data_IF_076675539366
#
_entry.id   IF_076675539366
#
_cell.length_a   1.000
_cell.length_b   1.000
_cell.length_c   1.000
_cell.angle_alpha   90.00
_cell.angle_beta   90.00
_cell.angle_gamma   90.00
#
_symmetry.space_group_name_H-M   'P 1'
#
loop_
_entity.id
_entity.type
_entity.pdbx_description
1 polymer ?
#
# COMPACT_ATOMS: atom_id res chain seq x y z
N UNK A 1 -6.86 -26.95 -1.47
CA UNK A 1 -5.50 -27.01 -2.04
C UNK A 1 -5.94 -25.05 -2.35
N UNK A 2 -4.69 -24.32 -2.18
CA UNK A 2 -4.74 -23.28 -2.82
C UNK A 2 -4.21 -22.95 -4.20
N UNK A 3 -5.22 -22.18 -4.71
CA UNK A 3 -4.53 -21.47 -6.61
C UNK A 3 -3.47 -20.32 -6.39
N UNK A 4 -2.88 -20.03 -6.80
CA UNK A 4 -2.21 -18.64 -7.45
C UNK A 4 -2.28 -18.61 -9.00
N UNK A 5 -2.64 -17.60 -9.07
CA UNK A 5 -2.67 -17.04 -10.38
C UNK A 5 -1.87 -15.59 -10.56
N UNK A 6 -0.68 -15.60 -11.59
CA UNK A 6 0.03 -14.52 -11.33
C UNK A 6 -0.33 -13.37 -12.74
N UNK A 7 0.18 -12.43 -12.45
CA UNK A 7 0.04 -11.08 -13.60
C UNK A 7 1.35 -10.20 -13.54
N UNK A 8 1.81 -9.88 -14.91
CA UNK A 8 2.46 -8.54 -14.92
C UNK A 8 2.13 -7.61 -14.56
N UNK A 9 2.70 -6.51 -14.11
CA UNK A 9 1.85 -5.15 -13.68
C UNK A 9 2.49 -4.26 -14.95
N UNK A 10 1.95 -3.64 -15.29
CA UNK A 10 2.37 -2.43 -16.64
C UNK A 10 2.93 -1.44 -16.55
N UNK A 11 4.16 -1.12 -16.22
CA UNK A 11 4.78 -0.65 -15.12
C UNK A 11 5.92 0.27 -16.27
N UNK A 12 5.49 1.81 -16.19
CA UNK A 12 5.82 2.87 -17.30
C UNK A 12 7.12 2.28 -17.60
N UNK A 13 7.61 2.90 -18.39
CA UNK A 13 8.99 2.75 -19.15
C UNK A 13 10.18 3.61 -18.26
N UNK A 14 9.93 4.45 -17.28
CA UNK A 14 10.67 5.14 -17.03
C UNK A 14 11.20 5.29 -15.48
N UNK A 15 10.41 3.93 -15.19
CA UNK A 15 10.84 2.91 -13.94
C UNK A 15 12.07 2.61 -13.45
N UNK A 16 12.86 2.80 -13.21
CA UNK A 16 14.39 1.80 -13.10
C UNK A 16 13.83 0.71 -11.60
N UNK A 17 12.54 0.66 -11.66
CA UNK A 17 12.44 -0.38 -10.62
C UNK A 17 12.21 -1.94 -11.47
N UNK A 18 13.25 -2.84 -11.15
CA UNK A 18 12.35 -4.13 -12.04
C UNK A 18 11.45 -4.82 -12.31
N UNK A 19 11.03 -5.91 -13.00
CA UNK A 19 9.97 -6.03 -12.97
C UNK A 19 8.60 -6.45 -11.90
N UNK A 20 7.64 -6.31 -11.98
CA UNK A 20 6.33 -5.80 -11.00
C UNK A 20 5.39 -6.80 -11.14
N UNK A 21 4.70 -8.01 -9.70
CA UNK A 21 4.00 -9.03 -10.69
C UNK A 21 3.13 -9.14 -9.48
N UNK A 22 1.96 -9.47 -9.96
CA UNK A 22 0.50 -9.64 -8.90
C UNK A 22 0.51 -11.28 -8.79
N UNK A 23 0.24 -11.90 -7.68
CA UNK A 23 -0.16 -12.95 -7.28
C UNK A 23 -1.13 -12.86 -6.31
N UNK A 24 -2.10 -13.58 -7.22
CA UNK A 24 -3.86 -13.53 -6.57
C UNK A 24 -3.81 -15.09 -6.10
N UNK A 25 -4.16 -15.28 -4.83
CA UNK A 25 -5.01 -16.27 -4.26
C UNK A 25 -6.16 -16.66 -4.64
N UNK A 26 -6.68 -17.87 -4.87
CA UNK A 26 -7.77 -17.73 -5.71
C UNK A 26 -8.73 -18.47 -4.17
N UNK A 27 -9.50 -17.21 -4.43
CA UNK A 27 -10.88 -17.76 -3.42
C UNK A 27 -11.61 -18.83 -3.05
N UNK A 28 -11.96 -19.42 -4.75
CA UNK A 28 -13.05 -20.04 -4.97
C UNK A 28 -12.98 -21.51 -4.01
N UNK A 29 -12.02 -22.04 -3.42
CA UNK A 29 -12.03 -22.60 -2.42
C UNK A 29 -11.42 -22.94 -0.99
N UNK A 30 -11.69 -21.35 -0.56
CA UNK A 30 -11.57 -21.13 0.96
C UNK A 30 -12.83 -20.42 1.50
N UNK A 31 -13.21 -20.73 2.81
CA UNK A 31 -14.10 -20.38 3.39
C UNK A 31 -14.17 -18.86 3.89
N UNK A 32 -15.26 -18.12 4.07
CA UNK A 32 -15.10 -16.55 4.61
C UNK A 32 -14.21 -16.47 5.50
N UNK A 33 -14.04 -17.52 6.52
CA UNK A 33 -13.24 -17.37 7.92
C UNK A 33 -11.72 -17.42 7.48
N UNK A 34 -11.25 -18.63 6.64
CA UNK A 34 -10.23 -18.47 5.71
C UNK A 34 -9.80 -17.75 5.20
N UNK A 35 -10.57 -16.87 4.34
CA UNK A 35 -10.12 -15.50 3.57
C UNK A 35 -10.12 -14.11 4.77
N UNK A 36 -10.76 -13.85 5.69
CA UNK A 36 -10.23 -13.37 6.73
C UNK A 36 -9.18 -13.63 7.42
N UNK A 37 -8.83 -14.91 7.80
CA UNK A 37 -7.65 -15.15 8.85
C UNK A 37 -6.48 -15.21 8.12
N UNK A 38 -6.70 -14.87 6.54
CA UNK A 38 -5.27 -14.60 5.50
C UNK A 38 -5.20 -13.55 5.60
N UNK A 39 -6.01 -12.79 5.26
CA UNK A 39 -5.99 -10.87 5.15
C UNK A 39 -5.45 -10.15 6.65
N UNK A 40 -5.82 -10.98 7.29
CA UNK A 40 -5.36 -10.51 9.06
C UNK A 40 -6.36 -8.88 9.31
N UNK A 41 -6.10 -8.83 10.40
CA UNK A 41 -6.39 -7.27 10.67
C UNK A 41 -5.81 -6.11 9.81
N UNK A 42 -6.27 -5.46 9.10
CA UNK A 42 -5.98 -4.62 8.26
C UNK A 42 -5.22 -4.97 7.79
N UNK A 43 -5.00 -6.02 6.58
CA UNK A 43 -4.43 -6.84 5.98
C UNK A 43 -2.74 -7.30 6.20
N UNK A 44 -2.64 -7.20 7.36
CA UNK A 44 -1.47 -7.68 8.71
C UNK A 44 -0.67 -8.70 7.63
N UNK A 45 -1.86 -10.02 8.14
CA UNK A 45 -1.18 -11.34 7.82
C UNK A 45 -0.99 -11.17 5.89
N UNK A 46 -1.63 -11.04 4.93
CA UNK A 46 -1.67 -10.69 3.87
C UNK A 46 -0.05 -9.87 3.82
N UNK A 47 0.05 -9.01 4.09
CA UNK A 47 1.63 -7.60 4.28
C UNK A 47 2.36 -8.91 4.63
N UNK A 48 2.19 -9.46 5.25
CA UNK A 48 3.16 -10.61 6.01
C UNK A 48 3.57 -11.55 5.29
N UNK A 49 2.66 -12.23 4.22
CA UNK A 49 3.04 -13.31 3.52
C UNK A 49 3.58 -12.60 2.20
N UNK A 50 3.73 -11.25 1.41
CA UNK A 50 3.97 -10.28 0.61
C UNK A 50 4.89 -10.21 1.13
N UNK A 51 5.77 -9.81 2.50
CA UNK A 51 7.26 -10.01 2.64
C UNK A 51 7.87 -10.93 2.47
N UNK A 52 7.58 -12.23 2.74
CA UNK A 52 8.29 -13.48 2.81
C UNK A 52 8.27 -13.90 1.41
N UNK A 53 7.25 -13.90 0.32
CA UNK A 53 7.21 -14.21 -0.82
C UNK A 53 8.43 -13.11 -1.50
N UNK A 54 8.77 -12.18 -1.20
CA UNK A 54 9.77 -11.37 -1.90
C UNK A 54 10.72 -11.37 -1.49
N UNK A 55 10.61 -11.97 -0.36
CA UNK A 55 12.19 -12.27 0.56
C UNK A 55 12.79 -13.81 0.00
N UNK A 56 11.65 -14.89 -0.34
CA UNK A 56 12.19 -16.15 -0.99
C UNK A 56 12.89 -15.65 -2.26
N UNK A 57 11.67 -15.10 -3.09
CA UNK A 57 11.70 -15.03 -4.75
C UNK A 57 12.93 -14.58 -4.76
N UNK A 58 13.28 -13.60 -4.17
CA UNK A 58 14.76 -12.88 -4.58
C UNK A 58 15.66 -13.20 -3.66
N UNK A 59 15.80 -14.47 -3.38
CA UNK A 59 16.92 -14.66 -2.51
C UNK A 59 17.98 -15.25 -3.85
N UNK A 60 19.03 -14.75 -3.49
CA UNK A 60 20.60 -15.29 -4.54
C UNK A 60 19.73 -14.56 -5.48
N UNK A 61 18.82 -13.86 -5.97
CA UNK A 61 18.71 -13.15 -7.63
C UNK A 61 19.67 -12.28 -7.57
N UNK A 62 20.24 -12.08 -8.61
CA UNK A 62 21.17 -10.63 -9.20
C UNK A 62 20.22 -9.63 -9.24
N UNK A 63 20.60 -8.63 -9.34
CA UNK A 63 20.00 -6.84 -9.19
C UNK A 63 19.32 -6.75 -10.28
N UNK A 64 19.60 -7.49 -11.36
CA UNK A 64 19.05 -7.16 -12.71
C UNK A 64 17.36 -8.25 -12.80
N UNK A 65 17.55 -9.54 -11.85
CA UNK A 65 16.54 -10.53 -12.12
C UNK A 65 15.62 -10.08 -10.42
N UNK A 66 15.89 -8.64 -9.81
CA UNK A 66 14.83 -8.95 -8.83
C UNK A 66 13.75 -8.12 -9.37
N UNK A 67 12.75 -8.23 -8.28
CA UNK A 67 11.01 -8.27 -8.78
C UNK A 67 10.36 -7.45 -7.56
N UNK A 68 9.25 -6.93 -7.97
CA UNK A 68 8.45 -7.00 -6.67
C UNK A 68 7.45 -7.49 -7.05
N UNK A 69 6.92 -8.37 -5.91
CA UNK A 69 5.60 -9.37 -6.01
C UNK A 69 4.31 -8.73 -4.73
N UNK A 70 3.25 -8.63 -5.31
CA UNK A 70 2.20 -7.98 -4.90
C UNK A 70 1.62 -9.23 -4.57
N UNK A 71 0.58 -9.22 -3.33
CA UNK A 71 0.20 -10.50 -3.03
C UNK A 71 -1.39 -9.92 -3.00
N UNK A 72 -2.50 -11.12 -3.50
CA UNK A 72 -3.85 -10.21 -3.49
C UNK A 72 -4.73 -11.18 -3.37
N UNK A 73 -5.32 -10.87 -2.22
CA UNK A 73 -6.91 -12.08 -2.28
C UNK A 73 -8.16 -11.32 -1.88
N UNK A 74 -8.98 -11.78 -2.61
CA UNK A 74 -10.73 -11.37 -2.36
C UNK A 74 -9.89 -10.09 -2.68
N UNK A 75 -9.59 -9.35 -3.57
CA UNK A 75 -9.95 -8.11 -3.87
C UNK A 75 -9.55 -7.27 -2.68
N UNK A 76 -8.89 -7.45 -1.75
CA UNK A 76 -8.54 -6.32 -0.44
C UNK A 76 -7.63 -5.33 -0.75
N UNK A 77 -6.85 -4.90 -1.54
CA UNK A 77 -5.89 -4.32 -1.70
C UNK A 77 -6.47 -2.94 -3.10
N UNK A 78 -6.97 -3.79 -4.14
CA UNK A 78 -7.47 -2.89 -4.69
C UNK A 78 -8.32 -2.13 -3.96
N UNK A 79 -9.47 -2.85 -2.82
CA UNK A 79 -10.52 -1.96 -1.89
C UNK A 79 -9.87 -0.89 -1.01
N UNK A 80 -8.62 -1.67 -0.52
CA UNK A 80 -7.96 -0.74 0.05
C UNK A 80 -7.44 0.72 -0.15
N UNK A 81 -6.90 0.24 -1.17
CA UNK A 81 -6.38 1.52 -2.24
C UNK A 81 -7.04 2.41 -2.23
N UNK A 82 -8.40 2.59 -3.06
CA UNK A 82 -9.50 3.32 -3.26
C UNK A 82 -10.13 3.81 -1.41
N UNK A 83 -10.33 3.52 -0.48
CA UNK A 83 -10.00 3.58 1.00
C UNK A 83 -9.23 4.74 0.88
N UNK A 84 -7.89 4.43 1.08
CA UNK A 84 -6.62 5.18 1.18
C UNK A 84 -6.72 6.53 0.35
N UNK A 85 -6.92 6.49 -0.97
CA UNK A 85 -7.34 7.37 -1.61
C UNK A 85 -8.30 8.19 -1.34
N UNK A 86 -9.47 7.45 -1.09
CA UNK A 86 -10.69 8.44 0.04
C UNK A 86 -10.26 9.53 1.14
N UNK A 87 -9.46 8.73 1.99
CA UNK A 87 -8.62 9.36 3.32
C UNK A 87 -7.62 10.77 2.73
N UNK A 88 -7.07 10.12 1.66
CA UNK A 88 -6.30 11.46 1.11
C UNK A 88 -6.59 12.43 0.80
N UNK A 89 -8.03 12.08 0.01
CA UNK A 89 -9.03 13.42 -0.33
C UNK A 89 -9.39 14.20 0.32
N UNK A 90 -9.67 13.55 1.72
CA UNK A 90 -10.59 13.76 2.48
C UNK A 90 -9.88 15.00 3.48
N UNK A 91 -8.45 14.33 3.82
CA UNK A 91 -7.43 14.73 4.85
C UNK A 91 -7.31 15.99 3.86
N UNK A 92 -6.73 15.89 2.47
CA UNK A 92 -6.60 17.51 1.45
C UNK A 92 -7.71 18.80 2.08
N UNK A 93 -8.90 18.08 1.59
CA UNK A 93 -9.89 19.19 1.77
C UNK A 93 -10.31 20.02 3.24
N UNK A 94 -9.66 18.94 4.51
CA UNK A 94 -9.77 19.24 5.21
C UNK A 94 -8.73 20.60 5.80
N UNK A 95 -7.45 19.72 5.10
CA UNK A 95 -6.51 20.84 5.47
C UNK A 95 -6.72 22.04 5.01
N UNK A 96 -6.79 22.57 3.52
CA UNK A 96 -7.51 23.66 3.13
C UNK A 96 -8.15 24.12 3.68
N UNK A 97 -9.68 23.27 4.24
CA UNK A 97 -10.47 24.69 5.00
C UNK A 97 -10.15 25.68 5.96
N UNK A 98 -8.93 24.19 7.09
CA UNK A 98 -9.16 24.65 8.40
C UNK A 98 -8.18 25.27 8.15
N UNK A 99 -7.19 25.26 6.94
CA UNK A 99 -5.34 25.75 7.82
C UNK A 99 -4.75 25.15 8.41
N UNK A 100 -5.24 24.13 9.15
CA UNK A 100 -4.40 23.21 9.92
C UNK A 100 -4.04 22.20 9.29
N UNK A 101 -2.89 21.62 10.74
CA UNK A 101 -2.53 19.90 10.33
C UNK A 101 -3.49 19.14 10.46
N UNK A 102 -3.70 18.18 9.51
CA UNK A 102 -4.80 17.04 9.51
C UNK A 102 -3.85 15.61 9.59
N UNK A 103 -4.09 14.60 10.75
CA UNK A 103 -3.27 13.74 10.83
C UNK A 103 -4.61 12.50 10.88
N UNK A 104 -4.16 11.83 9.76
CA UNK A 104 -4.14 10.88 9.30
C UNK A 104 -3.28 9.27 9.90
N UNK A 105 -4.23 8.40 11.08
CA UNK A 105 -3.48 7.48 11.99
C UNK A 105 -4.02 5.92 11.13
N UNK A 106 -3.94 5.00 12.00
CA UNK A 106 -3.49 3.66 11.51
C UNK A 106 -3.11 3.09 10.26
N UNK A 107 -2.32 3.82 9.36
CA UNK A 107 -1.58 3.77 8.07
C UNK A 107 -0.60 2.64 8.25
N UNK A 108 -0.23 1.65 7.32
CA UNK A 108 1.06 0.92 7.59
C UNK A 108 1.88 2.07 6.64
N UNK A 109 3.53 1.82 6.95
CA UNK A 109 4.47 2.51 6.24
C UNK A 109 4.21 2.48 4.84
N UNK A 110 3.65 1.28 4.31
CA UNK A 110 3.59 1.96 2.77
C UNK A 110 2.42 2.37 2.41
N UNK A 111 1.51 2.21 3.00
CA UNK A 111 -0.03 3.09 2.83
C UNK A 111 0.27 4.78 3.59
N UNK A 112 1.05 4.99 3.96
CA UNK A 112 1.33 6.51 4.32
C UNK A 112 2.47 7.03 2.85
N UNK A 113 2.90 5.92 2.34
CA UNK A 113 3.46 6.57 0.93
C UNK A 113 2.82 6.83 -0.01
N UNK A 114 1.71 5.61 -0.21
CA UNK A 114 0.37 6.07 -1.15
C UNK A 114 -0.08 7.36 -1.01
N UNK A 115 -0.67 7.82 0.38
CA UNK A 115 -1.29 8.75 0.91
C UNK A 115 -0.09 10.07 0.16
N UNK A 116 1.19 10.20 0.40
CA UNK A 116 2.36 10.54 -0.07
C UNK A 116 1.99 10.91 -1.94
N UNK A 117 2.11 9.99 -2.20
CA UNK A 117 2.36 9.74 -3.77
C UNK A 117 1.05 10.47 -4.23
N UNK A 118 -0.43 10.41 -3.96
CA UNK A 118 -1.16 10.67 -4.14
C UNK A 118 -1.33 11.94 -3.77
N UNK A 119 -0.94 13.14 -3.11
CA UNK A 119 -1.00 14.43 -2.76
C UNK A 119 0.31 15.25 -2.97
N UNK A 120 1.11 14.51 -3.73
CA UNK A 120 2.72 15.26 -3.94
C UNK A 120 2.81 16.19 -5.17
N UNK A 121 1.60 16.10 -5.99
CA UNK A 121 1.14 17.13 -6.51
C UNK A 121 -0.02 18.75 -6.35
N UNK A 122 -0.11 18.13 -5.36
CA UNK A 122 -0.48 19.79 -4.74
C UNK A 122 0.31 20.46 -4.27
N UNK A 123 0.92 21.25 -4.84
CA UNK A 123 1.62 22.42 -4.59
C UNK A 123 0.97 22.86 -3.44
N UNK A 124 -0.12 22.80 -3.43
CA UNK A 124 -0.43 23.93 -1.79
C UNK A 124 -0.33 22.89 -0.61
N UNK A 125 0.17 21.52 -0.56
CA UNK A 125 -0.15 20.94 0.34
C UNK A 125 1.45 20.32 0.93
N UNK A 126 1.58 20.11 1.87
CA UNK A 126 2.61 18.88 2.46
C UNK A 126 1.99 17.99 3.01
N UNK A 127 3.14 16.91 3.03
CA UNK A 127 2.91 15.62 3.99
C UNK A 127 3.67 15.13 4.21
N UNK A 128 3.98 14.81 5.63
CA UNK A 128 5.14 13.98 5.82
C UNK A 128 4.50 13.07 7.19
N UNK A 129 5.67 12.05 7.59
CA UNK A 129 5.14 11.58 8.56
C UNK A 129 5.82 12.11 9.94
N UNK A 130 5.28 11.74 11.21
CA UNK A 130 5.74 12.01 12.82
C UNK A 130 5.28 10.71 13.31
N UNK A 131 5.95 10.50 14.36
CA UNK A 131 6.22 9.36 15.54
C UNK A 131 6.79 8.46 15.62
N UNK A 132 6.44 7.63 15.91
CA UNK A 132 7.52 5.74 15.83
C UNK A 132 6.41 5.25 15.75
N UNK A 133 7.03 4.10 14.98
CA UNK A 133 6.17 2.57 14.55
C UNK A 133 5.81 2.04 16.66
N UNK A 134 4.89 1.63 16.66
CA UNK A 134 3.74 1.05 15.97
C UNK A 134 2.50 2.40 15.74
N UNK A 135 3.16 3.45 16.30
CA UNK A 135 2.23 4.71 16.36
C UNK A 135 2.33 6.07 15.32
N UNK A 136 3.26 5.63 14.22
CA UNK A 136 3.65 6.52 13.79
C UNK A 136 2.23 6.68 12.76
N UNK A 137 1.86 7.76 12.76
CA UNK A 137 0.94 8.81 11.57
C UNK A 137 1.33 9.69 10.64
N UNK A 138 0.23 9.78 9.67
CA UNK A 138 0.81 10.92 8.54
C UNK A 138 -0.19 12.31 8.77
N UNK A 139 1.21 13.34 8.47
CA UNK A 139 0.37 14.66 8.70
C UNK A 139 0.26 14.72 7.36
N UNK A 140 -0.84 15.69 7.16
CA UNK A 140 -1.26 16.65 5.90
C UNK A 140 -1.14 18.08 6.36
N UNK A 141 -0.50 19.28 5.79
CA UNK A 141 -0.97 20.21 6.10
C UNK A 141 -0.86 21.18 5.13
N UNK A 142 -1.00 22.91 5.00
CA UNK A 142 -1.16 23.75 4.10
C UNK A 142 0.50 24.19 3.82
N UNK A 143 1.03 24.29 2.54
CA UNK A 143 2.47 24.56 2.34
C UNK A 143 2.96 25.91 3.17
N UNK A 144 4.17 26.06 3.71
CA UNK A 144 4.36 26.93 3.69
C UNK A 144 5.10 27.96 2.94
N UNK A 145 4.54 29.51 2.98
CA UNK A 145 4.93 29.88 2.02
C UNK A 145 6.60 30.32 1.77
#
# INVERSE_FOLDING_TARGET
SVTVTGSEEDVPPDNDEGASYWLTIDEANLSPEQISTLIGSNGSVLDAIQYLTNSILNLNQPPEEQASYTIELNGYRVKREAEIRTLAENAAAAARASGNEIEIKSLSSAERRQVHTFLKDYADLETFSRGKEPHRHLVVRPAME
#
